data_IF_396224765601
#
_entry.id   IF_396224765601
#
_cell.length_a   1.000
_cell.length_b   1.000
_cell.length_c   1.000
_cell.angle_alpha   90.00
_cell.angle_beta   90.00
_cell.angle_gamma   90.00
#
_symmetry.space_group_name_H-M   'P 1'
#
loop_
_entity.id
_entity.type
_entity.pdbx_description
1 polymer ?
#
# COMPACT_ATOMS: atom_id res chain seq x y z
N UNK A 1 10.27 15.60 29.23
CA UNK A 1 9.71 16.39 28.14
C UNK A 1 9.65 15.47 26.57
N UNK A 2 8.76 14.74 26.51
CA UNK A 2 8.79 13.46 25.19
C UNK A 2 9.33 14.38 23.75
N UNK A 3 10.62 14.45 23.12
CA UNK A 3 10.38 15.49 21.99
C UNK A 3 8.97 14.16 20.92
N UNK A 4 8.30 14.93 20.62
CA UNK A 4 7.17 14.53 19.40
C UNK A 4 8.00 14.25 18.63
N UNK A 5 8.56 12.88 18.11
CA UNK A 5 9.04 12.41 17.14
C UNK A 5 8.44 13.57 15.52
N UNK A 6 8.52 13.99 15.07
CA UNK A 6 8.13 14.52 13.50
C UNK A 6 7.61 13.23 12.74
N UNK A 7 6.06 12.94 12.60
CA UNK A 7 6.18 11.60 11.92
C UNK A 7 6.88 11.65 10.60
N UNK A 8 7.47 11.08 10.14
CA UNK A 8 8.18 11.09 9.09
C UNK A 8 7.11 10.25 7.94
N UNK A 9 7.71 10.33 6.61
CA UNK A 9 6.57 10.33 5.57
C UNK A 9 7.61 9.07 5.04
N UNK A 10 6.10 8.06 4.48
CA UNK A 10 6.82 6.65 3.76
C UNK A 10 7.92 7.05 2.91
N UNK A 11 7.45 7.77 2.20
CA UNK A 11 8.82 8.24 1.17
C UNK A 11 9.98 9.13 1.60
N UNK A 12 10.07 9.76 3.10
CA UNK A 12 10.88 9.93 3.26
C UNK A 12 11.99 8.93 3.80
N UNK A 13 11.59 7.80 4.45
CA UNK A 13 12.14 6.67 4.80
C UNK A 13 13.07 6.11 3.63
N UNK A 14 11.98 5.75 2.61
CA UNK A 14 12.30 4.76 1.39
C UNK A 14 13.07 5.63 0.58
N UNK A 15 13.71 6.91 0.65
CA UNK A 15 15.06 7.69 -0.14
C UNK A 15 16.04 7.78 1.06
N UNK A 16 15.54 7.65 2.27
CA UNK A 16 16.74 7.41 3.34
C UNK A 16 17.70 6.40 3.09
N UNK A 17 16.57 4.83 2.91
CA UNK A 17 17.19 3.38 3.17
C UNK A 17 17.55 3.32 1.45
N UNK A 18 17.04 4.15 0.52
CA UNK A 18 17.69 4.05 -0.96
C UNK A 18 19.15 4.85 -1.29
N UNK A 19 19.43 5.35 -0.26
CA UNK A 19 20.69 6.20 -0.66
C UNK A 19 20.91 6.88 -1.71
N UNK A 20 22.39 6.13 -2.20
CA UNK A 20 22.56 6.54 -3.39
C UNK A 20 21.66 6.29 -4.88
N UNK A 21 21.00 4.68 -4.71
CA UNK A 21 20.02 4.23 -5.31
C UNK A 21 18.91 4.52 -5.61
N UNK A 22 18.65 5.82 -4.92
CA UNK A 22 17.85 6.46 -5.29
C UNK A 22 16.89 7.00 -6.55
N UNK A 23 17.84 6.91 -6.97
CA UNK A 23 17.91 7.54 -8.93
C UNK A 23 16.92 6.72 -9.28
N UNK A 24 17.42 5.07 -8.85
CA UNK A 24 16.66 4.00 -9.25
C UNK A 24 14.68 4.78 -9.85
N UNK A 25 14.59 4.96 -8.40
CA UNK A 25 13.05 5.12 -8.01
C UNK A 25 12.82 6.53 -9.30
N UNK A 26 13.44 7.49 -9.02
CA UNK A 26 13.19 8.56 -10.03
C UNK A 26 13.23 7.99 -11.78
N UNK A 27 14.42 7.50 -12.10
CA UNK A 27 13.96 6.61 -13.42
C UNK A 27 12.70 6.09 -13.68
N UNK A 28 12.28 5.41 -12.51
CA UNK A 28 11.34 4.50 -12.73
C UNK A 28 9.91 5.26 -12.69
N UNK A 29 9.82 6.36 -11.83
CA UNK A 29 8.55 7.31 -12.35
C UNK A 29 8.78 7.91 -13.30
N UNK A 30 9.58 8.98 -13.76
CA UNK A 30 10.24 9.70 -15.50
C UNK A 30 9.92 8.47 -16.43
N UNK A 31 10.21 6.92 -16.27
CA UNK A 31 9.59 6.46 -17.39
C UNK A 31 7.91 5.29 -17.48
N UNK A 32 7.15 5.84 -16.14
CA UNK A 32 5.80 5.67 -15.96
C UNK A 32 5.33 6.68 -16.53
N UNK A 33 5.75 8.18 -16.27
CA UNK A 33 5.02 8.91 -17.05
C UNK A 33 5.16 9.28 -18.59
N UNK A 34 6.25 8.64 -19.00
CA UNK A 34 6.60 8.49 -19.91
C UNK A 34 5.20 7.39 -20.95
N UNK A 35 5.22 6.41 -19.74
CA UNK A 35 4.47 5.31 -20.57
C UNK A 35 2.71 5.18 -20.14
N UNK A 36 2.71 6.38 -19.51
CA UNK A 36 1.34 7.45 -19.35
C UNK A 36 1.29 8.09 -20.63
N UNK A 37 1.99 9.02 -21.58
CA UNK A 37 1.82 9.54 -22.71
C UNK A 37 1.39 8.21 -23.84
N UNK A 38 2.07 7.05 -23.70
CA UNK A 38 2.19 6.17 -24.63
C UNK A 38 0.64 5.37 -24.32
N UNK A 39 0.13 5.31 -22.78
CA UNK A 39 -1.20 4.55 -22.60
C UNK A 39 -1.98 5.54 -22.98
N UNK A 40 -1.68 7.00 -23.67
CA UNK A 40 -3.64 8.20 -24.06
C UNK A 40 -3.38 7.48 -25.18
N UNK A 41 -2.48 7.50 -25.90
CA UNK A 41 -2.11 7.75 -27.64
C UNK A 41 -3.64 6.89 -27.75
N UNK A 42 -3.33 5.54 -27.64
CA UNK A 42 -4.43 5.09 -28.18
C UNK A 42 -6.12 5.19 -28.08
N UNK A 43 -6.26 5.94 -27.44
CA UNK A 43 -7.60 6.58 -27.30
C UNK A 43 -8.08 7.26 -28.12
N UNK A 44 -6.93 8.27 -28.39
CA UNK A 44 -6.90 9.20 -29.47
C UNK A 44 -7.02 8.59 -30.49
N UNK A 45 -6.65 7.85 -31.09
CA UNK A 45 -6.34 6.74 -32.08
C UNK A 45 -7.63 6.19 -32.15
N UNK A 46 -8.17 5.79 -31.62
CA UNK A 46 -9.84 5.00 -31.26
C UNK A 46 -10.74 6.20 -32.40
N UNK A 47 -10.73 7.07 -31.31
CA UNK A 47 -11.63 8.18 -31.47
C UNK A 47 -11.25 8.65 -32.99
N UNK A 48 -10.38 9.10 -33.23
CA UNK A 48 -9.70 9.33 -35.29
C UNK A 48 -10.15 8.59 -36.35
N UNK A 49 -9.91 7.10 -35.29
CA UNK A 49 -10.83 6.02 -36.36
C UNK A 49 -12.42 5.83 -36.58
N UNK A 50 -12.84 6.18 -35.59
CA UNK A 50 -14.28 6.19 -35.09
C UNK A 50 -14.93 7.24 -35.56
N UNK A 51 -14.28 8.28 -35.97
CA UNK A 51 -14.73 9.56 -36.42
C UNK A 51 -14.64 9.71 -37.90
N UNK A 52 -13.69 9.15 -38.91
CA UNK A 52 -13.05 8.89 -40.07
C UNK A 52 -14.30 8.05 -40.21
N UNK A 53 -14.39 6.68 -39.65
CA UNK A 53 -15.44 6.14 -40.24
C UNK A 53 -17.28 6.34 -40.45
N UNK A 54 -17.28 6.96 -39.66
CA UNK A 54 -18.93 8.04 -39.76
C UNK A 54 -18.74 9.25 -40.79
N UNK A 55 -17.98 9.55 -40.91
CA UNK A 55 -17.75 10.51 -42.35
C UNK A 55 -17.53 9.81 -43.68
N UNK A 56 -17.16 8.77 -43.03
CA UNK A 56 -17.84 7.69 -44.80
C UNK A 56 -16.00 7.31 -45.19
N UNK A 57 -15.36 7.51 -44.68
CA UNK A 57 -14.20 7.60 -45.08
C UNK A 57 -13.96 6.07 -45.52
N UNK A 58 -13.61 5.36 -46.82
CA UNK A 58 -13.53 4.01 -47.05
C UNK A 58 -11.29 3.43 -47.40
N UNK A 59 -10.58 4.66 -47.12
CA UNK A 59 -8.87 4.24 -46.82
C UNK A 59 -8.50 3.22 -46.04
N UNK A 60 -8.87 2.38 -46.95
CA UNK A 60 -8.04 1.00 -46.19
C UNK A 60 -6.87 1.57 -45.23
N UNK A 61 -5.78 1.67 -46.47
CA UNK A 61 -4.74 2.42 -46.02
C UNK A 61 -4.41 3.47 -44.50
N UNK A 62 -5.22 4.12 -44.48
CA UNK A 62 -5.71 4.63 -43.18
C UNK A 62 -6.07 4.14 -42.02
N UNK A 63 -6.93 3.26 -42.08
CA UNK A 63 -6.81 2.42 -40.97
C UNK A 63 -6.11 1.67 -40.35
N UNK A 64 -5.42 0.95 -41.65
CA UNK A 64 -4.32 0.07 -41.23
C UNK A 64 -2.67 0.99 -40.55
N UNK A 65 -2.85 1.93 -41.28
CA UNK A 65 -1.34 2.93 -40.43
C UNK A 65 -2.11 3.23 -38.82
N UNK A 66 -3.47 3.58 -38.84
CA UNK A 66 -4.03 3.66 -37.44
C UNK A 66 -3.38 2.97 -36.61
N UNK A 67 -3.90 1.42 -36.94
CA UNK A 67 -4.24 0.39 -36.21
C UNK A 67 -2.54 -0.32 -35.81
N UNK A 68 -2.26 0.21 -36.87
CA UNK A 68 -0.20 -0.02 -36.91
C UNK A 68 0.55 0.89 -35.70
N UNK A 69 -0.19 1.91 -35.30
CA UNK A 69 0.10 3.16 -34.82
C UNK A 69 -0.02 2.63 -33.19
N UNK A 70 -1.34 2.41 -33.38
CA UNK A 70 -1.95 1.90 -31.79
C UNK A 70 -1.25 0.95 -31.30
N UNK A 71 -1.00 -0.28 -32.00
CA UNK A 71 -0.12 -1.16 -31.71
C UNK A 71 1.24 -1.23 -31.31
N UNK A 72 2.20 0.38 -31.71
CA UNK A 72 3.54 0.85 -31.63
C UNK A 72 3.24 1.69 -30.03
N UNK A 73 2.51 2.24 -30.41
CA UNK A 73 2.01 2.42 -28.62
C UNK A 73 1.67 2.06 -27.32
N UNK A 74 1.02 0.78 -27.80
CA UNK A 74 1.10 -0.45 -27.08
C UNK A 74 2.61 -1.25 -26.53
N UNK A 75 3.31 -1.71 -27.57
CA UNK A 75 4.53 -2.48 -27.47
C UNK A 75 5.26 -0.88 -26.40
N UNK A 76 5.11 0.04 -27.01
CA UNK A 76 6.24 1.21 -26.22
C UNK A 76 5.60 1.84 -24.52
N UNK A 77 4.63 0.94 -24.37
CA UNK A 77 3.72 1.45 -22.98
C UNK A 77 4.66 0.39 -22.52
N UNK A 78 4.31 -1.64 -22.75
CA UNK A 78 4.88 -2.37 -22.32
C UNK A 78 5.79 -2.41 -21.53
N UNK A 79 6.76 -1.91 -23.21
CA UNK A 79 8.69 -1.99 -22.46
C UNK A 79 8.94 -0.51 -21.52
N UNK A 80 8.36 0.59 -21.88
CA UNK A 80 8.44 1.39 -20.75
C UNK A 80 7.91 1.40 -19.28
N UNK A 81 6.88 0.51 -19.19
CA UNK A 81 6.24 -0.32 -17.89
C UNK A 81 7.56 -0.99 -17.17
N UNK A 82 7.47 -2.06 -17.85
CA UNK A 82 8.51 -3.20 -18.04
C UNK A 82 9.83 -2.34 -17.35
N UNK A 83 10.58 -1.75 -17.95
CA UNK A 83 11.79 -1.21 -17.41
C UNK A 83 11.88 -0.15 -16.40
N UNK A 84 10.79 0.44 -16.44
CA UNK A 84 9.91 1.12 -15.11
C UNK A 84 9.66 0.06 -13.83
N UNK A 85 9.39 -0.61 -14.19
CA UNK A 85 8.96 -1.37 -12.87
C UNK A 85 10.54 -2.49 -12.20
N UNK A 86 11.25 -2.50 -13.56
CA UNK A 86 12.78 -3.44 -13.07
C UNK A 86 13.17 -2.64 -12.64
N UNK A 87 13.35 -0.89 -12.56
CA UNK A 87 14.26 -0.34 -12.01
C UNK A 87 13.76 0.33 -10.33
N UNK A 88 12.07 0.10 -10.23
CA UNK A 88 11.64 -0.13 -8.82
C UNK A 88 12.20 -0.84 -8.27
N UNK A 89 12.35 -2.23 -8.82
CA UNK A 89 12.42 -3.46 -8.14
C UNK A 89 13.96 -3.23 -7.32
N UNK A 90 15.00 -2.77 -8.45
CA UNK A 90 16.68 -2.40 -7.91
C UNK A 90 16.36 -1.72 -6.75
N UNK A 91 16.00 -0.49 -6.83
CA UNK A 91 15.60 0.59 -5.94
C UNK A 91 15.19 -0.09 -4.29
N UNK A 92 14.11 -1.06 -4.51
CA UNK A 92 13.24 -1.73 -3.74
C UNK A 92 14.17 -2.70 -2.80
N UNK A 93 14.84 -3.54 -3.32
CA UNK A 93 15.54 -4.56 -3.01
C UNK A 93 16.98 -4.05 -2.29
N UNK A 94 17.41 -2.74 -2.55
CA UNK A 94 18.49 -1.72 -1.92
C UNK A 94 17.71 -1.53 -0.81
N UNK A 95 16.49 -0.91 -1.01
CA UNK A 95 16.33 -0.67 0.82
C UNK A 95 16.14 -1.93 1.77
N UNK A 96 15.21 -2.85 1.06
CA UNK A 96 15.49 -4.15 2.24
C UNK A 96 16.37 -4.63 2.47
N UNK A 97 17.33 -4.38 1.53
CA UNK A 97 18.77 -5.20 1.96
C UNK A 97 19.38 -4.05 3.21
N UNK A 98 19.21 -2.94 2.97
CA UNK A 98 19.68 -1.60 4.07
C UNK A 98 19.00 -1.66 4.90
N UNK A 99 17.68 -2.10 5.03
CA UNK A 99 17.02 -2.37 6.56
C UNK A 99 17.61 -3.40 7.32
N UNK A 100 17.83 -4.71 6.76
CA UNK A 100 17.91 -5.89 7.11
C UNK A 100 19.90 -5.88 7.96
N UNK A 101 19.90 -4.93 7.09
CA UNK A 101 21.87 -4.48 7.61
C UNK A 101 21.78 -4.29 8.82
N UNK A 102 20.94 -2.81 8.91
CA UNK A 102 21.21 -1.74 9.65
C UNK A 102 20.22 -2.80 11.42
N UNK A 103 18.97 -3.32 10.79
CA UNK A 103 18.60 -4.21 11.95
C UNK A 103 19.72 -5.39 12.43
N UNK A 104 20.44 -5.90 11.92
CA UNK A 104 21.43 -7.03 12.25
C UNK A 104 22.88 -6.24 12.57
N UNK A 105 22.78 -5.17 12.24
CA UNK A 105 24.30 -4.33 13.18
C UNK A 105 23.43 -3.63 14.56
N UNK A 106 22.38 -3.17 14.58
CA UNK A 106 21.91 -2.46 15.73
C UNK A 106 21.84 -3.96 16.61
N UNK A 107 21.24 -4.68 16.28
CA UNK A 107 20.79 -6.28 17.44
C UNK A 107 22.66 -6.37 17.93
N UNK A 108 23.62 -6.21 16.95
CA UNK A 108 24.98 -6.40 17.94
C UNK A 108 25.50 -4.74 18.80
N UNK A 109 24.81 -3.88 18.97
CA UNK A 109 25.40 -2.78 19.26
C UNK A 109 24.51 -2.47 20.93
N UNK A 110 23.32 -2.75 21.04
CA UNK A 110 22.42 -3.02 21.83
C UNK A 110 22.42 -3.81 23.13
N UNK A 111 22.38 -3.50 24.18
CA UNK A 111 22.40 -3.88 25.58
C UNK A 111 21.99 -5.81 25.75
N UNK A 112 22.95 -6.55 25.69
CA UNK A 112 22.12 -8.37 25.49
C UNK A 112 20.40 -8.50 26.35
N UNK A 113 20.16 -7.95 27.89
CA UNK A 113 19.43 -7.94 28.19
C UNK A 113 18.05 -7.30 27.50
N UNK A 114 18.15 -6.40 26.39
CA UNK A 114 16.96 -5.86 25.44
C UNK A 114 16.99 -6.88 24.22
N UNK A 115 17.97 -7.53 24.14
CA UNK A 115 17.60 -8.79 22.99
C UNK A 115 16.71 -9.44 23.71
N UNK A 116 17.49 -9.91 24.75
CA UNK A 116 16.82 -11.49 25.62
C UNK A 116 14.95 -11.01 25.88
N UNK A 117 14.78 -10.04 26.24
CA UNK A 117 13.42 -9.58 26.43
C UNK A 117 12.36 -9.52 25.36
N UNK A 118 12.84 -9.85 24.64
CA UNK A 118 12.25 -9.79 23.47
C UNK A 118 12.55 -11.01 22.35
N UNK A 119 11.46 -12.33 22.28
CA UNK A 119 11.29 -13.43 21.96
C UNK A 119 11.92 -13.38 20.77
N UNK A 120 12.57 -14.33 20.30
CA UNK A 120 14.49 -14.47 18.93
C UNK A 120 12.93 -14.78 17.76
N UNK A 121 11.71 -14.89 17.57
CA UNK A 121 10.51 -15.16 16.77
C UNK A 121 10.04 -14.07 16.40
N UNK A 122 10.16 -13.20 17.25
CA UNK A 122 9.45 -11.77 16.66
C UNK A 122 11.08 -10.71 16.04
N UNK A 123 11.90 -11.05 16.41
CA UNK A 123 12.86 -10.43 15.44
C UNK A 123 13.31 -11.22 14.14
N UNK A 124 13.33 -12.45 13.66
CA UNK A 124 13.18 -13.24 13.18
C UNK A 124 12.29 -12.61 12.12
N UNK A 125 10.64 -12.40 12.78
CA UNK A 125 9.46 -12.02 12.06
C UNK A 125 9.58 -10.88 11.14
N UNK A 126 10.23 -9.62 12.06
CA UNK A 126 10.53 -8.31 11.44
C UNK A 126 11.43 -8.19 10.59
N UNK A 127 12.84 -9.23 10.81
CA UNK A 127 13.77 -8.91 9.55
C UNK A 127 13.66 -9.50 8.25
N UNK A 128 13.28 -10.45 8.57
CA UNK A 128 12.42 -11.59 7.00
C UNK A 128 11.32 -11.59 6.77
N UNK A 129 10.17 -11.80 7.66
CA UNK A 129 8.89 -11.16 6.99
C UNK A 129 7.92 -10.60 6.64
N UNK A 130 8.43 -9.54 7.49
CA UNK A 130 7.88 -8.23 7.50
C UNK A 130 8.87 -7.07 6.84
N UNK A 131 10.00 -7.37 6.81
CA UNK A 131 10.55 -6.36 5.60
C UNK A 131 10.75 -7.12 4.01
N UNK A 132 10.45 -8.34 4.13
CA UNK A 132 9.96 -9.18 2.62
C UNK A 132 8.74 -8.78 2.64
N UNK A 133 7.57 -8.65 3.13
CA UNK A 133 5.92 -8.30 2.63
C UNK A 133 6.20 -6.77 2.41
N UNK A 134 7.26 -5.80 2.06
CA UNK A 134 7.37 -4.36 2.09
C UNK A 134 8.00 -4.31 0.38
N UNK A 135 8.15 -6.21 0.13
CA UNK A 135 8.59 -5.70 -1.42
C UNK A 135 7.87 -5.51 -2.85
N UNK A 136 6.94 -6.53 -3.17
CA UNK A 136 5.64 -6.23 -4.03
C UNK A 136 5.09 -4.93 -3.72
N UNK A 137 4.65 -4.14 -2.79
CA UNK A 137 4.28 -2.68 -2.45
C UNK A 137 5.10 -1.74 -2.96
N UNK A 138 6.37 -1.53 -2.06
CA UNK A 138 7.45 -0.60 -3.06
C UNK A 138 7.81 -1.16 -4.14
N UNK A 139 7.89 -1.65 -4.62
CA UNK A 139 8.39 -1.84 -6.35
C UNK A 139 7.37 -1.91 -7.08
N UNK A 140 6.04 -1.71 -6.99
CA UNK A 140 4.97 -1.72 -7.73
C UNK A 140 4.09 -0.29 -7.86
N UNK A 141 4.12 -0.03 -5.97
CA UNK A 141 3.58 1.02 -5.67
C UNK A 141 3.72 2.48 -6.40
N UNK A 142 5.43 2.70 -6.41
CA UNK A 142 6.18 4.13 -7.10
C UNK A 142 5.83 3.81 -8.58
N UNK A 143 5.54 3.15 -9.35
CA UNK A 143 5.22 3.33 -10.90
C UNK A 143 4.03 3.30 -11.52
N UNK A 144 3.93 2.47 -10.50
CA UNK A 144 1.49 2.32 -10.62
C UNK A 144 0.78 3.38 -9.90
N UNK A 145 1.53 3.97 -9.37
CA UNK A 145 0.64 4.53 -8.42
C UNK A 145 0.65 6.18 -9.44
N UNK A 146 2.07 6.38 -9.63
CA UNK A 146 2.36 7.48 -10.74
C UNK A 146 1.85 7.53 -11.95
N UNK A 147 1.36 6.56 -12.72
CA UNK A 147 0.63 5.93 -13.72
C UNK A 147 -0.94 5.82 -13.51
N UNK A 148 -1.41 5.71 -12.53
CA UNK A 148 -2.79 5.27 -12.10
C UNK A 148 -3.38 6.80 -11.69
N UNK A 149 -2.64 7.23 -11.59
CA UNK A 149 -2.91 8.80 -10.93
C UNK A 149 -2.80 9.84 -11.95
N UNK A 150 -1.72 9.68 -12.61
CA UNK A 150 -1.67 10.46 -13.78
C UNK A 150 -2.28 10.61 -14.64
N UNK A 151 -2.85 9.41 -15.45
CA UNK A 151 -3.47 8.78 -16.63
C UNK A 151 -5.49 9.78 -16.63
N UNK A 152 -5.76 9.53 -15.82
CA UNK A 152 -7.10 9.94 -15.20
C UNK A 152 -6.90 11.59 -15.52
N UNK A 153 -6.06 12.43 -14.71
CA UNK A 153 -5.50 13.50 -14.88
C UNK A 153 -5.66 14.39 -16.04
N UNK A 154 -4.79 13.64 -16.87
CA UNK A 154 -4.64 14.00 -18.51
C UNK A 154 -5.33 14.03 -19.36
N UNK A 155 -6.53 12.92 -18.85
CA UNK A 155 -7.69 12.50 -20.03
C UNK A 155 -8.38 12.93 -19.59
N UNK A 156 -8.75 13.72 -18.46
CA UNK A 156 -9.92 14.71 -17.56
C UNK A 156 -9.03 15.82 -18.24
N UNK A 157 -8.68 16.84 -17.71
CA UNK A 157 -7.98 18.04 -18.83
C UNK A 157 -8.11 17.85 -19.98
N UNK A 158 -8.16 16.75 -21.12
CA UNK A 158 -8.17 16.60 -22.01
C UNK A 158 -9.56 16.67 -22.46
N UNK A 159 -10.64 16.17 -21.79
CA UNK A 159 -12.28 15.99 -22.12
C UNK A 159 -12.64 17.45 -21.72
N UNK A 160 -12.56 18.46 -20.46
CA UNK A 160 -12.56 19.70 -20.20
C UNK A 160 -11.93 20.32 -21.29
N UNK A 161 -11.17 20.35 -21.97
CA UNK A 161 -10.60 20.91 -22.96
C UNK A 161 -11.14 20.85 -24.11
N UNK A 162 -12.28 19.88 -24.57
CA UNK A 162 -12.75 19.43 -26.06
C UNK A 162 -14.42 20.36 -25.57
N UNK A 163 -15.34 20.37 -24.20
CA UNK A 163 -16.15 20.88 -23.73
C UNK A 163 -16.32 20.64 -21.43
N UNK A 164 -16.01 22.17 -21.57
CA UNK A 164 -16.02 21.95 -19.95
C UNK A 164 -17.54 20.84 -19.43
N UNK A 165 -18.41 21.42 -20.09
CA UNK A 165 -20.02 20.48 -18.97
C UNK A 165 -19.77 19.12 -19.93
N UNK A 166 -18.94 18.62 -20.59
CA UNK A 166 -18.49 16.90 -20.66
C UNK A 166 -18.01 16.81 -19.63
N UNK A 167 -16.56 17.57 -19.22
CA UNK A 167 -16.00 16.97 -18.50
C UNK A 167 -16.77 16.94 -16.91
N UNK A 168 -17.64 18.01 -16.82
CA UNK A 168 -18.32 17.84 -15.43
C UNK A 168 -19.54 16.85 -15.46
N UNK A 169 -19.67 16.42 -16.92
CA UNK A 169 -20.42 15.23 -16.84
C UNK A 169 -20.26 13.75 -16.48
N UNK A 170 -18.42 13.66 -16.16
CA UNK A 170 -17.77 12.71 -16.05
C UNK A 170 -17.91 12.67 -14.02
N UNK A 171 -18.30 13.71 -13.73
CA UNK A 171 -18.54 14.03 -12.07
C UNK A 171 -19.20 13.16 -11.74
N UNK A 172 -20.75 13.12 -12.63
CA UNK A 172 -21.72 12.80 -12.00
C UNK A 172 -21.82 11.54 -11.70
N UNK A 173 -21.40 10.30 -12.10
CA UNK A 173 -21.35 9.09 -11.18
C UNK A 173 -20.33 9.04 -10.07
N UNK A 174 -19.40 9.34 -10.48
CA UNK A 174 -18.43 9.63 -9.72
C UNK A 174 -19.11 10.77 -7.64
N UNK A 175 -19.87 11.25 -8.14
CA UNK A 175 -20.75 12.11 -7.11
C UNK A 175 -21.47 11.15 -6.46
N UNK A 176 -22.37 10.73 -7.44
CA UNK A 176 -22.99 9.56 -6.86
C UNK A 176 -22.85 8.58 -5.54
N UNK A 177 -21.56 7.86 -6.49
CA UNK A 177 -20.93 7.05 -5.70
C UNK A 177 -20.21 7.43 -4.66
N UNK A 178 -19.21 8.85 -4.43
CA UNK A 178 -19.23 9.09 -3.44
C UNK A 178 -19.99 9.48 -2.62
N UNK A 179 -21.41 10.14 -3.00
CA UNK A 179 -22.60 9.67 -1.33
C UNK A 179 -22.70 8.39 -1.24
N UNK A 180 -22.71 7.01 -2.06
CA UNK A 180 -22.48 5.84 -1.34
C UNK A 180 -21.77 5.34 -0.40
N UNK A 181 -20.61 5.79 -0.88
CA UNK A 181 -19.30 5.69 -0.24
C UNK A 181 -19.45 6.35 1.37
N UNK A 182 -19.31 7.86 1.37
CA UNK A 182 -19.70 8.53 2.72
C UNK A 182 -21.08 7.63 3.83
N UNK A 183 -22.05 6.88 2.83
CA UNK A 183 -23.10 6.21 3.61
C UNK A 183 -22.37 4.96 4.26
N UNK A 184 -21.56 4.53 3.18
CA UNK A 184 -21.16 3.30 3.97
C UNK A 184 -19.99 3.50 5.06
N UNK A 185 -19.23 3.96 4.73
CA UNK A 185 -18.55 4.69 6.03
C UNK A 185 -18.84 4.76 7.70
N UNK A 186 -19.96 6.13 7.29
CA UNK A 186 -21.02 6.23 8.52
C UNK A 186 -21.67 4.52 8.94
N UNK A 187 -22.06 3.90 8.15
CA UNK A 187 -22.43 2.54 8.66
C UNK A 187 -21.54 1.67 9.29
N UNK A 188 -20.33 1.68 8.48
CA UNK A 188 -19.15 0.68 8.98
C UNK A 188 -18.70 1.19 10.05
N UNK A 189 -18.76 2.50 10.84
CA UNK A 189 -18.47 3.08 12.27
C UNK A 189 -18.74 1.72 13.38
N UNK A 190 -17.43 1.56 14.34
CA UNK A 190 -17.47 0.88 14.91
C UNK A 190 -17.70 -0.93 14.75
N UNK A 191 -18.36 -0.95 13.47
CA UNK A 191 -18.22 -2.36 13.18
C UNK A 191 -17.33 -3.29 13.03
N UNK A 192 -16.32 -2.21 12.25
CA UNK A 192 -14.49 -2.80 11.52
C UNK A 192 -13.84 -3.47 13.09
N UNK A 193 -14.40 -2.01 14.24
CA UNK A 193 -13.26 -2.09 15.42
C UNK A 193 -14.06 -3.42 16.52
N UNK A 194 -14.99 -3.86 16.49
CA UNK A 194 -15.47 -4.96 17.01
C UNK A 194 -15.43 -5.98 16.39
N UNK A 195 -15.37 -6.19 15.10
CA UNK A 195 -14.78 -7.60 14.07
C UNK A 195 -13.25 -7.76 14.66
N UNK A 196 -12.38 -6.98 14.49
CA UNK A 196 -11.01 -6.94 15.20
C UNK A 196 -10.57 -7.11 16.46
N UNK A 197 -11.93 -7.07 17.40
CA UNK A 197 -11.25 -7.11 19.11
C UNK A 197 -11.96 -8.85 18.99
N UNK A 198 -13.26 -9.22 18.24
CA UNK A 198 -13.48 -10.52 17.99
C UNK A 198 -12.75 -11.16 17.92
N UNK A 199 -12.05 -10.92 16.43
CA UNK A 199 -10.93 -11.62 15.83
C UNK A 199 -9.35 -11.78 16.74
N UNK A 200 -9.50 -10.96 17.50
CA UNK A 200 -8.47 -11.46 18.67
C UNK A 200 -8.76 -12.12 19.54
N UNK A 201 -10.29 -11.79 20.32
CA UNK A 201 -10.70 -12.93 21.37
C UNK A 201 -10.83 -14.48 20.54
N UNK A 202 -10.94 -14.25 19.58
CA UNK A 202 -10.97 -15.93 19.05
C UNK A 202 -9.62 -16.35 18.75
N UNK A 203 -8.50 -15.86 18.11
CA UNK A 203 -7.03 -16.23 18.18
C UNK A 203 -6.42 -16.62 19.73
N UNK A 204 -6.79 -15.80 20.69
CA UNK A 204 -6.62 -15.67 22.11
C UNK A 204 -7.50 -17.28 22.54
N UNK A 205 -8.08 -17.33 22.55
CA UNK A 205 -9.07 -18.82 22.62
C UNK A 205 -8.21 -19.87 21.55
N UNK A 206 -8.11 -19.84 20.36
CA UNK A 206 -7.37 -20.92 19.92
C UNK A 206 -5.61 -20.77 20.71
N UNK A 207 -5.27 -20.21 20.61
CA UNK A 207 -3.69 -20.25 21.25
C UNK A 207 -3.76 -21.18 22.40
N UNK A 208 -4.83 -20.65 23.42
CA UNK A 208 -5.37 -21.31 24.73
C UNK A 208 -5.32 -22.73 24.36
N UNK A 209 -6.39 -22.76 23.73
CA UNK A 209 -6.84 -24.43 23.76
C UNK A 209 -5.83 -25.01 22.74
N UNK A 210 -4.95 -24.91 22.09
CA UNK A 210 -3.53 -25.35 21.70
C UNK A 210 -2.50 -25.39 22.59
N UNK A 211 -2.53 -24.50 23.09
CA UNK A 211 -1.32 -24.93 24.32
C UNK A 211 -1.90 -25.57 25.39
N UNK A 212 -3.33 -25.54 25.76
CA UNK A 212 -3.72 -27.02 26.86
C UNK A 212 -4.15 -27.88 26.27
N UNK A 213 -3.85 -28.35 25.40
CA UNK A 213 -4.37 -29.23 24.86
C UNK A 213 -4.19 -30.87 25.36
N UNK A 214 -2.51 -30.56 26.18
CA UNK A 214 -2.55 -31.83 26.66
C UNK A 214 -3.26 -32.05 27.99
N UNK A 215 -3.46 -31.10 28.44
CA UNK A 215 -4.16 -31.61 30.14
C UNK A 215 -5.44 -31.57 29.71
N UNK A 216 -6.21 -31.17 28.51
CA UNK A 216 -7.43 -31.23 28.14
C UNK A 216 -7.57 -32.89 27.99
N UNK A 217 -6.51 -33.02 27.13
CA UNK A 217 -6.38 -34.64 27.01
C UNK A 217 -6.56 -35.68 28.10
N UNK A 218 -5.80 -35.07 29.01
CA UNK A 218 -5.60 -36.18 30.54
C UNK A 218 -6.48 -36.02 30.87
N UNK A 219 -7.08 -34.98 31.43
CA UNK A 219 -8.55 -34.52 31.71
C UNK A 219 -9.95 -35.15 31.39
N UNK A 220 -9.73 -35.65 30.29
CA UNK A 220 -10.92 -35.83 29.43
C UNK A 220 -12.23 -34.76 29.07
N UNK A 221 -12.07 -33.47 29.25
CA UNK A 221 -12.65 -32.49 29.15
C UNK A 221 -12.41 -31.36 27.93
N UNK A 222 -11.96 -32.37 26.92
CA UNK A 222 -12.21 -32.09 25.61
C UNK A 222 -13.77 -30.82 24.89
N UNK A 223 -14.88 -31.20 25.56
CA UNK A 223 -15.95 -30.86 25.10
C UNK A 223 -16.13 -29.40 25.52
N UNK A 224 -15.86 -29.31 26.75
CA UNK A 224 -16.26 -28.04 27.26
C UNK A 224 -15.13 -26.70 26.53
N UNK A 225 -13.97 -27.10 26.46
CA UNK A 225 -12.49 -25.92 25.74
C UNK A 225 -12.74 -26.12 24.75
N UNK A 226 -13.71 -26.86 24.07
CA UNK A 226 -13.87 -26.92 22.31
C UNK A 226 -15.36 -25.79 22.11
N UNK A 227 -16.31 -25.78 23.07
CA UNK A 227 -17.39 -25.28 23.14
C UNK A 227 -17.09 -23.89 23.06
N UNK A 228 -16.25 -23.28 23.84
CA UNK A 228 -15.52 -22.22 24.38
C UNK A 228 -14.95 -21.47 22.57
N UNK A 229 -14.06 -22.85 22.30
CA UNK A 229 -13.42 -21.50 20.88
C UNK A 229 -14.82 -21.71 19.72
N UNK A 230 -15.61 -22.56 19.76
CA UNK A 230 -16.49 -22.60 18.87
C UNK A 230 -17.83 -21.27 19.04
N UNK A 231 -18.21 -20.63 20.49
CA UNK A 231 -18.87 -19.67 20.83
C UNK A 231 -17.90 -18.39 20.57
N UNK A 232 -16.72 -18.39 20.73
CA UNK A 232 -15.69 -17.41 20.02
C UNK A 232 -15.54 -17.28 18.59
N UNK A 233 -15.75 -18.13 17.83
CA UNK A 233 -15.76 -17.76 15.98
C UNK A 233 -17.08 -17.98 15.79
N UNK A 234 -18.40 -18.13 16.66
CA UNK A 234 -19.63 -17.57 16.06
C UNK A 234 -19.64 -16.64 16.25
N UNK A 235 -19.38 -15.98 17.58
CA UNK A 235 -19.61 -14.77 17.66
C UNK A 235 -19.20 -13.11 16.63
N UNK A 236 -17.38 -14.10 16.50
CA UNK A 236 -17.04 -13.23 15.83
C UNK A 236 -17.79 -13.07 13.81
N UNK A 237 -17.73 -14.54 13.79
CA UNK A 237 -18.85 -14.59 12.47
C UNK A 237 -20.42 -13.54 12.42
N UNK A 238 -20.88 -13.33 13.72
CA UNK A 238 -22.27 -13.16 13.64
C UNK A 238 -21.92 -11.54 13.95
N UNK A 239 -21.05 -10.90 14.39
CA UNK A 239 -20.68 -9.45 14.07
C UNK A 239 -20.56 -9.23 12.55
N UNK A 240 -19.37 -10.00 12.25
CA UNK A 240 -18.65 -9.57 11.01
C UNK A 240 -20.11 -9.56 9.87
N UNK A 241 -20.37 -10.64 9.90
CA UNK A 241 -21.99 -10.60 9.01
C UNK A 241 -23.23 -9.76 9.30
N UNK A 242 -23.53 -8.77 10.55
CA UNK A 242 -24.00 -7.81 10.96
C UNK A 242 -23.82 -6.22 10.37
N UNK A 243 -22.06 -6.75 10.16
CA UNK A 243 -21.17 -5.18 9.74
C UNK A 243 -21.41 -5.46 8.19
N UNK A 244 -21.14 -6.52 7.66
CA UNK A 244 -21.36 -6.91 5.89
C UNK A 244 -22.81 -6.40 5.74
N UNK A 245 -23.83 -7.40 6.46
CA UNK A 245 -25.04 -7.11 5.98
C UNK A 245 -25.62 -4.89 5.80
N UNK A 246 -24.79 -4.45 6.97
CA UNK A 246 -25.31 -2.63 6.82
C UNK A 246 -24.29 -2.30 5.79
N UNK A 247 -23.30 -2.96 5.16
CA UNK A 247 -22.52 -1.95 4.49
C UNK A 247 -22.49 -2.27 3.33
N UNK A 248 -23.13 -3.43 2.69
CA UNK A 248 -23.12 -4.40 1.13
C UNK A 248 -23.92 -3.64 0.09
N UNK A 249 -25.27 -3.24 0.91
CA UNK A 249 -25.87 -1.96 -0.25
C UNK A 249 -25.26 -0.50 -0.57
N UNK A 250 -24.62 0.12 0.50
CA UNK A 250 -24.26 1.09 0.03
C UNK A 250 -22.64 0.96 -0.57
N UNK A 251 -22.11 -0.18 -0.01
CA UNK A 251 -20.84 -0.49 -1.26
C UNK A 251 -21.19 -1.13 -2.53
N UNK A 252 -22.29 -1.93 -2.65
CA UNK A 252 -22.46 -1.97 -4.17
C UNK A 252 -23.17 -0.95 -5.12
N UNK A 253 -23.59 0.12 -4.15
CA UNK A 253 -24.22 1.76 -4.96
C UNK A 253 -22.46 2.29 -5.03
N UNK A 254 -21.74 2.26 -4.16
CA UNK A 254 -20.00 2.96 -4.78
C UNK A 254 -19.64 2.21 -5.87
N UNK A 255 -19.63 1.04 -5.95
CA UNK A 255 -19.22 0.19 -7.21
C UNK A 255 -19.58 -0.11 -8.10
N UNK A 256 -20.44 0.16 -8.17
CA UNK A 256 -22.01 0.96 -9.59
C UNK A 256 -21.88 2.05 -10.46
N UNK A 257 -22.12 3.39 -9.35
CA UNK A 257 -22.02 4.58 -9.26
C UNK A 257 -20.46 5.02 -9.55
N UNK A 258 -19.51 4.89 -9.14
CA UNK A 258 -18.20 5.49 -8.99
C UNK A 258 -17.73 5.46 -10.37
N UNK A 259 -17.48 4.21 -10.69
CA UNK A 259 -16.89 4.00 -12.74
C UNK A 259 -18.18 4.84 -13.38
N UNK A 260 -19.25 4.69 -13.04
CA UNK A 260 -20.05 5.36 -14.15
C UNK A 260 -20.20 6.57 -15.16
N UNK A 261 -19.16 6.42 -15.57
CA UNK A 261 -18.94 8.68 -16.21
C UNK A 261 -19.65 8.57 -17.25
N UNK A 262 -20.55 7.28 -18.18
CA UNK A 262 -21.28 7.40 -19.09
C UNK A 262 -22.96 7.84 -18.49
N UNK A 263 -23.33 7.87 -16.90
CA UNK A 263 -24.60 8.62 -16.60
C UNK A 263 -24.71 10.01 -17.21
N UNK A 264 -23.69 11.24 -16.89
CA UNK A 264 -23.15 12.32 -17.26
C UNK A 264 -23.21 12.22 -18.49
N UNK A 265 -22.16 11.70 -18.51
CA UNK A 265 -21.21 11.87 -20.15
C UNK A 265 -22.43 11.49 -21.28
N UNK A 266 -22.84 10.95 -21.96
CA UNK A 266 -23.84 10.38 -22.72
C UNK A 266 -25.33 12.14 -22.60
N UNK A 267 -26.18 11.94 -21.77
CA UNK A 267 -27.35 12.85 -21.78
C UNK A 267 -26.76 14.21 -21.83
N UNK A 268 -25.35 14.87 -21.86
CA UNK A 268 -24.81 15.72 -21.52
C UNK A 268 -24.10 16.28 -22.65
N UNK A 269 -23.85 15.52 -23.03
CA UNK A 269 -23.14 15.20 -24.42
C UNK A 269 -23.75 14.96 -25.88
N UNK A 270 -25.07 14.23 -26.08
CA UNK A 270 -26.09 14.14 -26.56
C UNK A 270 -27.01 15.23 -27.01
N UNK A 271 -26.94 15.98 -25.93
CA UNK A 271 -27.87 17.82 -25.96
C UNK A 271 -26.79 18.49 -26.55
N UNK A 272 -25.60 18.57 -25.74
CA UNK A 272 -24.31 19.23 -26.90
C UNK A 272 -24.65 19.51 -28.42
N UNK A 273 -24.34 17.88 -28.61
CA UNK A 273 -24.00 17.61 -29.96
C UNK A 273 -25.74 18.14 -30.99
N UNK A 274 -27.12 17.96 -30.07
CA UNK A 274 -28.42 18.16 -30.81
C UNK A 274 -28.39 19.94 -30.94
N UNK A 275 -27.76 20.70 -30.18
CA UNK A 275 -27.84 22.08 -30.10
C UNK A 275 -26.08 22.55 -31.05
N UNK A 276 -25.85 21.77 -31.63
CA UNK A 276 -24.54 22.14 -32.20
C UNK A 276 -23.75 22.59 -31.51
N UNK A 277 -23.21 22.39 -30.04
CA UNK A 277 -22.20 23.24 -29.22
C UNK A 277 -20.70 22.11 -29.82
N UNK A 278 -21.18 20.99 -29.83
CA UNK A 278 -20.02 20.14 -30.08
C UNK A 278 -20.33 19.31 -31.30
N UNK A 279 -19.46 18.81 -31.84
CA UNK A 279 -19.55 17.52 -32.98
C UNK A 279 -19.66 16.34 -32.64
N UNK A 280 -20.36 15.97 -33.45
CA UNK A 280 -20.10 14.25 -33.34
C UNK A 280 -19.21 13.72 -33.05
N UNK A 281 -17.90 13.99 -33.64
CA UNK A 281 -16.19 13.00 -33.70
C UNK A 281 -15.88 13.60 -32.23
N UNK A 282 -15.86 14.86 -31.71
CA UNK A 282 -15.87 15.36 -30.14
C UNK A 282 -16.52 14.89 -28.85
N UNK A 283 -17.77 14.01 -29.34
CA UNK A 283 -18.45 13.72 -28.63
C UNK A 283 -18.22 12.40 -28.41
N UNK A 284 -17.29 11.51 -29.39
CA UNK A 284 -17.20 10.46 -29.30
C UNK A 284 -16.15 10.07 -28.66
N UNK A 285 -15.28 11.03 -28.76
CA UNK A 285 -13.63 11.36 -28.18
C UNK A 285 -13.92 11.30 -26.57
N UNK A 286 -14.59 12.11 -26.10
CA UNK A 286 -15.09 12.06 -24.96
C UNK A 286 -15.88 11.33 -24.40
N UNK A 287 -16.69 10.37 -25.03
CA UNK A 287 -17.09 9.18 -24.97
C UNK A 287 -16.24 8.23 -24.58
N UNK A 288 -14.69 7.80 -25.17
CA UNK A 288 -13.91 6.74 -25.01
C UNK A 288 -12.85 7.37 -23.89
N UNK A 289 -12.85 8.65 -23.82
CA UNK A 289 -12.06 8.75 -22.60
C UNK A 289 -12.55 8.51 -21.60
N UNK A 290 -13.30 8.98 -21.36
CA UNK A 290 -14.09 9.24 -20.04
C UNK A 290 -14.71 7.27 -19.52
N UNK A 291 -14.37 6.40 -20.66
CA UNK A 291 -14.82 4.75 -20.20
C UNK A 291 -13.25 4.42 -19.91
N UNK A 292 -12.10 5.22 -19.87
CA UNK A 292 -10.66 5.06 -19.47
C UNK A 292 -10.19 5.52 -18.22
N UNK A 293 -11.38 6.72 -17.87
CA UNK A 293 -11.19 7.89 -16.61
C UNK A 293 -10.79 7.24 -15.57
N UNK A 294 -12.12 6.62 -14.72
CA UNK A 294 -12.14 5.88 -13.23
C UNK A 294 -11.22 4.62 -13.18
N UNK A 295 -10.97 3.76 -13.79
CA UNK A 295 -10.29 2.42 -13.86
C UNK A 295 -8.96 2.62 -13.01
N UNK A 296 -8.01 3.16 -13.42
CA UNK A 296 -6.79 3.72 -12.67
C UNK A 296 -7.01 4.37 -11.50
N UNK A 297 -8.08 4.98 -11.24
CA UNK A 297 -8.05 5.97 -10.27
C UNK A 297 -8.51 5.08 -9.30
N UNK A 298 -9.19 3.88 -9.43
CA UNK A 298 -9.68 3.02 -8.18
C UNK A 298 -8.09 2.17 -7.79
N UNK A 299 -8.13 1.33 -8.62
CA UNK A 299 -6.28 0.91 -8.81
C UNK A 299 -5.37 1.71 -7.79
N UNK A 300 -5.28 2.93 -7.95
CA UNK A 300 -4.74 4.00 -6.98
C UNK A 300 -5.22 4.13 -5.63
N UNK A 301 -6.08 3.96 -5.56
CA UNK A 301 -7.28 3.64 -4.30
C UNK A 301 -6.78 2.61 -3.60
N UNK A 302 -6.22 1.71 -4.44
CA UNK A 302 -6.17 0.43 -3.65
C UNK A 302 -4.74 0.25 -3.05
N UNK A 303 -3.40 1.03 -3.24
CA UNK A 303 -2.80 1.57 -2.79
C UNK A 303 -2.55 2.46 -1.21
N UNK A 304 -3.74 2.49 -1.20
CA UNK A 304 -3.74 3.25 0.49
C UNK A 304 -3.02 2.38 1.53
N UNK A 305 -4.03 1.16 1.32
CA UNK A 305 -3.86 0.27 2.29
C UNK A 305 -2.38 -0.95 2.61
N UNK A 306 -1.55 -0.32 1.38
CA UNK A 306 -0.44 -0.90 1.05
C UNK A 306 0.35 0.20 1.50
N UNK A 307 0.01 1.23 1.49
CA UNK A 307 1.07 2.26 2.16
C UNK A 307 0.80 2.62 3.75
N UNK A 308 -0.21 2.27 4.39
CA UNK A 308 -0.62 2.01 5.66
C UNK A 308 0.65 0.76 6.31
N UNK A 309 0.64 0.02 5.49
CA UNK A 309 0.90 -1.88 5.87
C UNK A 309 2.69 -1.41 6.06
N UNK A 310 3.49 -0.39 4.96
CA UNK A 310 4.48 0.07 4.89
C UNK A 310 5.21 1.32 6.18
N UNK A 311 3.62 1.69 6.17
CA UNK A 311 4.03 2.63 7.46
C UNK A 311 4.41 1.75 8.89
N UNK A 312 3.47 1.15 8.88
CA UNK A 312 3.40 0.43 10.34
C UNK A 312 4.61 -0.99 10.52
N UNK A 313 5.59 -1.39 8.89
CA UNK A 313 6.50 -2.02 9.15
C UNK A 313 7.50 -1.05 9.23
N UNK A 314 7.48 0.13 8.72
CA UNK A 314 8.94 1.10 9.02
C UNK A 314 8.95 1.58 10.72
N UNK A 315 7.66 1.63 11.31
CA UNK A 315 7.40 1.77 12.40
C UNK A 315 8.39 0.93 13.59
N UNK A 316 7.80 -0.36 13.15
CA UNK A 316 8.83 -1.57 13.84
C UNK A 316 9.64 -1.37 13.74
N UNK A 317 10.23 -1.47 12.22
CA UNK A 317 11.73 -1.40 11.90
C UNK A 317 12.60 -0.03 12.95
N UNK A 318 11.82 0.99 12.92
CA UNK A 318 12.14 2.43 13.37
C UNK A 318 12.67 2.04 14.97
N UNK A 319 11.38 1.29 15.59
CA UNK A 319 11.09 1.27 16.98
C UNK A 319 12.48 0.34 17.49
N UNK A 320 12.94 -0.50 16.89
CA UNK A 320 13.96 -1.11 16.83
C UNK A 320 15.92 -0.78 16.63
N UNK A 321 15.60 0.49 15.66
CA UNK A 321 16.80 1.37 14.89
C UNK A 321 16.95 2.25 16.36
N UNK A 322 15.76 2.59 16.67
CA UNK A 322 16.14 4.02 17.75
C UNK A 322 16.82 3.81 19.23
N UNK A 323 16.37 2.22 19.62
CA UNK A 323 16.96 1.52 20.42
C UNK A 323 18.29 2.21 20.95
N UNK A 324 18.41 2.13 22.53
CA UNK A 324 20.13 3.21 23.33
C UNK A 324 21.07 1.77 22.61
N UNK A 325 22.31 1.80 21.85
CA UNK A 325 23.14 1.39 22.18
C UNK A 325 23.74 0.93 23.72
N UNK A 326 24.34 -0.18 23.77
CA UNK A 326 25.17 -0.31 24.62
C UNK A 326 26.50 0.66 25.21
N UNK A 327 26.55 1.26 26.04
CA UNK A 327 27.72 2.25 26.54
C UNK A 327 29.01 1.56 26.25
N UNK A 328 30.04 2.03 25.55
CA UNK A 328 31.07 1.21 25.42
C UNK A 328 31.95 2.45 25.77
N UNK A 329 33.32 2.52 26.21
CA UNK A 329 34.07 3.47 26.51
C UNK A 329 35.09 3.65 25.00
N UNK A 330 35.12 5.04 24.89
CA UNK A 330 35.84 5.21 23.21
C UNK A 330 37.04 5.47 23.44
N UNK A 331 37.38 5.44 24.38
CA UNK A 331 39.18 5.55 24.55
C UNK A 331 39.86 4.38 25.58
N UNK A 332 40.41 3.37 24.91
CA UNK A 332 41.13 2.75 25.65
C UNK A 332 42.43 3.22 26.38
N UNK A 333 42.03 3.54 28.01
CA UNK A 333 42.94 4.45 28.49
C UNK A 333 44.40 3.26 29.25
N UNK A 334 44.16 2.08 29.48
CA UNK A 334 45.22 1.83 29.47
C UNK A 334 44.95 -0.14 28.60
N UNK A 335 46.15 -0.13 28.64
CA UNK A 335 46.79 -1.39 28.26
C UNK A 335 46.77 -3.17 29.17
N UNK A 336 46.04 -3.60 29.24
CA UNK A 336 46.27 -4.52 30.60
C UNK A 336 47.85 -5.11 30.33
N UNK A 337 48.81 -4.96 31.67
CA UNK A 337 49.87 -5.52 32.19
C UNK A 337 49.71 -6.91 32.72
N UNK A 338 48.95 -7.98 32.35
CA UNK A 338 49.08 -9.28 32.75
C UNK A 338 47.62 -9.77 32.27
N UNK A 339 47.39 -10.80 32.84
CA UNK A 339 46.34 -11.87 32.72
C UNK A 339 45.45 -11.69 33.59
N UNK A 340 45.86 -11.01 34.68
CA UNK A 340 44.59 -11.23 36.24
C UNK A 340 43.66 -10.10 35.94
N UNK A 341 42.54 -10.78 36.18
CA UNK A 341 40.74 -9.81 36.07
C UNK A 341 40.95 -10.02 37.76
N UNK A 342 40.88 -8.46 38.05
CA UNK A 342 40.24 -8.30 39.50
C UNK A 342 38.95 -7.24 39.48
N UNK A 343 37.94 -7.74 40.34
CA UNK A 343 36.85 -6.87 40.24
C UNK A 343 36.46 -6.73 41.97
N UNK A 344 36.15 -5.20 41.64
CA UNK A 344 36.29 -4.63 42.90
C UNK A 344 34.82 -3.91 42.80
N UNK A 345 34.28 -4.32 44.11
CA UNK A 345 32.99 -3.17 44.66
C UNK A 345 32.06 -3.32 43.21
N UNK A 346 31.72 -4.45 42.71
CA UNK A 346 30.69 -4.39 41.38
C UNK A 346 29.51 -4.34 41.86
N UNK A 347 28.77 -3.64 41.56
CA UNK A 347 27.62 -3.26 41.51
C UNK A 347 26.84 -3.52 40.28
N UNK A 348 26.08 -4.41 40.13
CA UNK A 348 24.60 -4.23 38.82
C UNK A 348 23.34 -4.29 38.95
N UNK A 349 22.67 -3.38 38.28
CA UNK A 349 21.03 -4.08 38.51
C UNK A 349 20.65 -3.82 36.93
N UNK A 350 19.82 -5.21 36.94
CA UNK A 350 19.38 -5.64 36.10
C UNK A 350 17.60 -4.82 36.06
N UNK A 351 16.99 -3.97 35.13
CA UNK A 351 16.22 -3.24 35.42
C UNK A 351 15.47 -2.48 36.89
N UNK A 352 14.96 -2.40 37.41
CA UNK A 352 15.00 -1.99 38.59
C UNK A 352 15.09 -2.78 40.02
N UNK A 353 16.18 -4.02 39.80
CA UNK A 353 16.36 -4.75 40.67
C UNK A 353 17.97 -4.71 40.56
N UNK A 354 18.40 -4.53 41.66
CA UNK A 354 20.03 -4.60 42.08
C UNK A 354 20.15 -6.28 42.46
N UNK A 355 20.57 -6.48 41.75
CA UNK A 355 21.09 -8.66 41.74
C UNK A 355 22.70 -8.36 41.98
N UNK A 356 23.35 -7.65 41.68
CA UNK A 356 25.28 -7.77 42.15
C UNK A 356 25.71 -6.61 43.09
N UNK A 357 25.83 -6.86 44.90
CA UNK A 357 25.67 -5.93 45.57
C UNK A 357 27.19 -6.01 46.15
N UNK A 358 28.11 -5.58 45.15
CA UNK A 358 29.49 -5.12 46.05
C UNK A 358 30.26 -6.54 45.66
N UNK A 359 30.19 -7.22 44.85
CA UNK A 359 31.24 -7.88 44.48
C UNK A 359 32.39 -8.17 43.92
N UNK A 360 33.50 -8.51 44.85
CA UNK A 360 35.24 -8.52 44.75
C UNK A 360 35.23 -9.98 44.61
N UNK A 361 36.14 -10.49 43.90
CA UNK A 361 36.82 -11.36 42.89
C UNK A 361 38.38 -11.36 42.32
#
# INVERSE_FOLDING_TARGET
>A
MEKKGKKRSVLSWILEFAGRKKWFFVGSVVLAMLGVAASFMPYLIIARIVGNLLEGNKDWQFYLTETLLMALCWLLRITLHSISTSLSHVGTFTVLGTIRKQLCEKLSTIPLGSVLDDNSGSYKNIIVERVDSMETTLAHMVPEFTANLLLPIVMFIYIMSIDWRLGLGNLVGAGIGLIFMAVMMYKSQGGWELSVQKTKKLNDTAVEYINGIEVIKAFGKTGSSYEKFVIAAREGADVYIDWMRRCIWPQAGTMTFLPATFLGVLPIGLWLVNNGAITPERFITGIILSAGLITPLVVAFTYTDDLLKVRTIFGEVTEILERQDMHRPSIITSKPQGSDIELKDVHFTYKDAEVLHGVDM
#
